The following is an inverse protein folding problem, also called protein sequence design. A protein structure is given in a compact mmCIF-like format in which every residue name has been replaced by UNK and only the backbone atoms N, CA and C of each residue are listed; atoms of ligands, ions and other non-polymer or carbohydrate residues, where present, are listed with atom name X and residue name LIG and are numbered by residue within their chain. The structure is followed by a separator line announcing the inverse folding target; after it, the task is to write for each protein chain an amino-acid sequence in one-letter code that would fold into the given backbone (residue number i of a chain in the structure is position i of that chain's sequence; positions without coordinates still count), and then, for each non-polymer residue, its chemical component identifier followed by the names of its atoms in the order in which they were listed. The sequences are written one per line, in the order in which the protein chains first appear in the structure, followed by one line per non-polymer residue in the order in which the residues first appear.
data_IF_201853903329
#
_entry.id   IF_201853903329
#
_cell.length_a   1.000
_cell.length_b   1.000
_cell.length_c   1.000
_cell.angle_alpha   90.00
_cell.angle_beta   90.00
_cell.angle_gamma   90.00
#
_symmetry.space_group_name_H-M   'P 1'
#
loop_
_entity.id
_entity.type
_entity.pdbx_description
1 polymer ?
#
# COMPACT_ATOMS: atom_id res chain seq x y z
N UNK A 1 -10.64 -13.91 27.18
CA UNK A 1 -10.11 -13.14 26.86
C UNK A 1 -9.03 -13.56 25.47
N UNK A 2 -9.71 -13.06 24.13
CA UNK A 2 -9.19 -13.90 23.25
C UNK A 2 -8.76 -12.92 22.26
N UNK A 3 -7.52 -13.00 21.85
CA UNK A 3 -7.14 -12.98 20.23
C UNK A 3 -6.92 -11.44 19.80
N UNK A 4 -6.06 -10.99 19.87
CA UNK A 4 -5.34 -9.82 19.05
C UNK A 4 -4.07 -10.00 18.15
N UNK A 5 -3.36 -11.21 18.51
CA UNK A 5 -2.35 -11.39 17.88
C UNK A 5 -2.01 -12.10 16.53
N UNK A 6 -3.37 -12.14 16.07
CA UNK A 6 -3.09 -12.60 14.68
C UNK A 6 -3.67 -11.50 13.67
N UNK A 7 -3.82 -10.24 14.11
CA UNK A 7 -3.82 -9.23 12.80
C UNK A 7 -2.79 -8.83 12.49
N UNK A 8 -1.84 -8.60 12.88
CA UNK A 8 -0.59 -8.17 12.56
C UNK A 8 0.22 -9.20 11.50
N UNK A 9 0.12 -10.74 11.89
CA UNK A 9 0.89 -11.41 11.27
C UNK A 9 0.42 -11.84 10.10
N UNK A 10 -1.51 -12.05 9.74
CA UNK A 10 -1.98 -11.97 8.90
C UNK A 10 -2.38 -10.89 8.06
N UNK A 11 -1.93 -9.54 8.30
CA UNK A 11 -1.71 -8.42 7.50
C UNK A 11 -0.31 -8.50 6.24
N UNK A 12 0.33 -9.17 7.36
CA UNK A 12 1.69 -9.40 7.10
C UNK A 12 1.75 -10.78 5.67
N UNK A 13 0.97 -11.50 5.85
CA UNK A 13 1.48 -12.56 4.96
C UNK A 13 0.14 -12.33 3.88
N UNK A 14 -0.90 -11.23 3.49
CA UNK A 14 -1.22 -11.43 2.13
C UNK A 14 -0.97 -9.73 2.32
N UNK A 15 -0.11 -9.97 0.60
CA UNK A 15 0.20 -8.20 0.24
C UNK A 15 -0.80 -7.08 -0.29
N UNK A 16 -2.35 -7.72 -0.11
CA UNK A 16 -3.26 -7.00 -0.78
C UNK A 16 -4.54 -6.51 0.56
N UNK A 17 -4.07 -6.97 1.86
CA UNK A 17 -4.13 -6.65 2.91
C UNK A 17 -3.67 -5.65 3.99
N UNK A 18 -2.02 -5.68 3.12
CA UNK A 18 -1.00 -5.18 4.01
C UNK A 18 -1.42 -3.72 2.68
N UNK A 19 -1.75 -3.62 1.63
CA UNK A 19 -1.86 -2.10 0.80
C UNK A 19 -3.49 -1.45 1.42
N UNK A 20 -4.46 -2.36 1.68
CA UNK A 20 -5.60 -2.02 2.23
C UNK A 20 -4.90 -0.92 3.57
N UNK A 21 -4.13 -1.52 4.63
CA UNK A 21 -3.99 -1.08 5.34
C UNK A 21 -3.00 0.27 5.52
N UNK A 22 -2.02 -0.30 4.41
CA UNK A 22 -1.62 0.96 4.22
C UNK A 22 -2.24 2.53 3.47
N UNK A 23 -3.12 2.27 2.83
CA UNK A 23 -4.10 3.18 2.10
C UNK A 23 -5.17 3.62 3.34
N UNK A 24 -5.86 2.77 4.23
CA UNK A 24 -6.23 3.31 5.59
C UNK A 24 -5.29 4.39 6.68
N UNK A 25 -4.41 3.39 6.87
CA UNK A 25 -3.24 4.89 7.32
C UNK A 25 -2.90 5.98 6.70
N UNK A 26 -2.74 6.10 5.51
CA UNK A 26 -2.57 7.44 4.70
C UNK A 26 -3.74 8.20 4.78
N UNK A 27 -5.05 7.16 4.41
CA UNK A 27 -6.29 8.41 4.34
C UNK A 27 -6.83 8.57 5.60
N UNK A 28 -5.61 8.96 7.14
CA UNK A 28 -6.08 9.20 8.36
C UNK A 28 -5.26 10.68 8.58
N UNK A 29 -3.95 11.00 6.67
CA UNK A 29 -3.31 12.14 6.99
C UNK A 29 -3.86 12.69 5.81
N UNK A 30 -5.29 13.79 5.69
CA UNK A 30 -5.43 14.42 4.82
C UNK A 30 -4.31 14.91 3.60
N UNK A 31 -3.68 15.51 4.14
CA UNK A 31 -2.30 16.32 3.66
C UNK A 31 -1.56 15.38 2.69
N UNK A 32 -1.31 14.36 3.07
CA UNK A 32 -0.28 13.07 2.27
C UNK A 32 -1.55 12.40 1.18
N UNK A 33 -2.46 11.99 2.05
CA UNK A 33 -3.56 11.60 1.35
C UNK A 33 -4.00 12.65 -0.30
N UNK A 34 -3.97 13.70 0.32
CA UNK A 34 -4.40 14.71 -0.93
C UNK A 34 -2.98 14.82 -1.99
N UNK A 35 -1.96 14.68 -1.30
CA UNK A 35 -0.68 14.48 -2.17
C UNK A 35 -0.82 12.96 -3.48
N UNK A 36 -1.19 12.11 -2.80
CA UNK A 36 -1.15 11.26 -2.91
C UNK A 36 -1.74 10.88 -4.53
N UNK A 37 -3.39 11.58 -3.90
CA UNK A 37 -4.16 11.70 -4.87
C UNK A 37 -4.55 12.32 -6.23
N UNK A 38 -3.15 13.89 -6.00
CA UNK A 38 -3.05 14.27 -6.89
C UNK A 38 -1.66 13.65 -7.76
N UNK A 39 -1.21 12.92 -7.38
CA UNK A 39 0.00 12.01 -8.02
C UNK A 39 -0.62 11.35 -9.32
N UNK A 40 -1.28 10.36 -8.38
CA UNK A 40 -2.71 9.47 -9.30
C UNK A 40 -3.27 9.60 -10.53
N UNK A 41 -3.04 11.15 -10.13
CA UNK A 41 -4.53 11.65 -10.68
C UNK A 41 -6.13 10.45 -10.39
N UNK A 42 -6.09 10.20 -9.27
CA UNK A 42 -7.63 9.72 -8.55
C UNK A 42 -8.14 10.24 -7.86
N UNK A 43 -9.53 10.85 -8.41
CA UNK A 43 -10.54 11.68 -7.22
C UNK A 43 -10.64 10.83 -6.40
N UNK A 44 -10.91 11.31 -5.00
CA UNK A 44 -11.39 10.33 -3.62
C UNK A 44 -12.39 10.08 -4.13
N UNK A 45 -13.94 10.03 -4.29
CA UNK A 45 -14.79 9.56 -4.98
C UNK A 45 -14.50 8.28 -5.80
N UNK A 46 -13.17 8.13 -6.72
CA UNK A 46 -12.89 6.98 -7.25
C UNK A 46 -12.05 6.16 -6.43
N UNK A 47 -11.58 6.47 -5.31
CA UNK A 47 -10.63 5.68 -4.79
C UNK A 47 -11.54 4.44 -4.22
N UNK A 48 -12.59 3.70 -3.92
CA UNK A 48 -12.92 2.70 -3.64
C UNK A 48 -13.04 2.17 -4.96
N UNK A 49 -13.25 2.53 -6.28
CA UNK A 49 -12.82 1.62 -7.22
C UNK A 49 -11.57 1.19 -7.57
N UNK A 50 -10.70 2.25 -7.63
CA UNK A 50 -9.09 2.38 -7.67
C UNK A 50 -8.57 1.21 -6.88
N UNK A 51 -8.84 0.83 -5.52
CA UNK A 51 -8.67 0.03 -5.17
C UNK A 51 -8.91 -1.61 -5.81
N UNK A 52 -9.42 -2.16 -6.18
CA UNK A 52 -9.69 -3.12 -7.51
C UNK A 52 -8.62 -3.19 -8.46
N UNK A 53 -7.92 -1.89 -8.77
CA UNK A 53 -6.98 -2.04 -9.57
C UNK A 53 -6.04 -2.41 -9.17
N UNK A 54 -4.68 -3.53 -9.77
CA UNK A 54 -3.12 -3.79 -9.17
C UNK A 54 -2.27 -2.77 -9.59
N UNK A 55 -2.69 -1.96 -10.39
CA UNK A 55 -1.98 -0.76 -10.75
C UNK A 55 -2.13 0.37 -9.92
N UNK A 56 -3.25 0.52 -9.30
CA UNK A 56 -3.03 1.50 -8.73
C UNK A 56 -2.84 1.13 -7.11
N UNK A 57 -2.96 -0.13 -6.83
CA UNK A 57 -2.03 -0.53 -5.40
C UNK A 57 -0.57 -1.08 -5.68
N UNK A 58 -0.15 -0.71 -7.12
CA UNK A 58 1.23 -0.64 -7.33
C UNK A 58 2.00 0.77 -6.82
N UNK A 59 1.22 1.77 -7.26
CA UNK A 59 1.63 2.90 -7.59
C UNK A 59 1.55 3.51 -6.03
N UNK A 60 0.06 2.87 -5.29
CA UNK A 60 0.21 3.66 -3.86
C UNK A 60 1.27 3.02 -3.43
N UNK A 61 1.84 1.43 -2.99
CA UNK A 61 3.10 0.76 -2.63
C UNK A 61 4.29 1.48 -3.19
N UNK A 62 4.85 2.20 -4.41
CA UNK A 62 5.56 2.88 -5.07
C UNK A 62 5.89 4.33 -4.37
N UNK A 63 4.81 4.91 -4.20
CA UNK A 63 4.69 6.58 -3.57
C UNK A 63 4.97 6.16 -2.08
N UNK A 64 4.41 4.71 -1.17
CA UNK A 64 5.50 4.77 0.02
C UNK A 64 6.87 4.41 0.07
N UNK A 65 6.86 3.48 -0.63
CA UNK A 65 8.44 3.23 -0.63
C UNK A 65 9.30 3.97 -1.41
N UNK A 66 9.14 4.83 -2.01
CA UNK A 66 9.49 6.30 -2.73
C UNK A 66 10.10 7.01 -1.38
N UNK A 67 9.43 6.90 -0.09
CA UNK A 67 9.65 7.88 0.62
C UNK A 67 9.91 7.39 2.12
N UNK A 68 10.97 7.10 2.36
CA UNK A 68 11.44 6.15 3.32
C UNK A 68 10.66 7.20 4.55
N UNK A 69 10.56 8.19 5.25
CA UNK A 69 10.03 8.72 6.32
C UNK A 69 8.79 8.34 6.66
N UNK A 70 7.87 8.22 5.05
CA UNK A 70 6.67 7.45 5.61
C UNK A 70 6.56 6.57 5.39
N UNK A 71 7.35 5.45 5.16
CA UNK A 71 7.53 4.00 4.81
C UNK A 71 8.15 3.53 6.13
N UNK A 72 8.66 4.10 7.20
CA UNK A 72 9.15 4.08 8.19
C UNK A 72 7.60 4.22 9.63
N UNK A 73 7.35 5.49 9.33
CA UNK A 73 6.04 5.77 10.15
C UNK A 73 5.08 4.65 9.97
N UNK A 74 4.81 4.34 8.86
CA UNK A 74 3.59 3.35 8.79
C UNK A 74 4.05 2.04 9.29
N UNK A 75 5.29 1.32 8.86
CA UNK A 75 5.82 0.86 9.97
C UNK A 75 5.63 0.47 11.59
N UNK A 76 5.68 1.92 12.12
CA UNK A 76 5.86 2.28 13.61
C UNK A 76 4.50 2.01 13.84
N UNK A 77 3.71 3.00 13.04
CA UNK A 77 1.92 2.44 13.40
C UNK A 77 1.53 1.45 13.10
N UNK A 78 1.79 0.39 12.27
CA UNK A 78 1.39 -0.79 12.08
C UNK A 78 1.69 -1.58 12.94
N UNK A 79 3.08 -1.77 13.43
CA UNK A 79 3.79 -2.69 13.85
C UNK A 79 4.68 -4.18 12.97
N UNK A 80 4.48 -3.42 11.53
CA UNK A 80 4.71 -4.28 10.67
C UNK A 80 6.35 -3.80 10.18
N UNK A 81 6.99 -4.91 10.13
CA UNK A 81 8.27 -4.91 9.97
C UNK A 81 8.60 -4.35 8.21
N UNK A 82 9.55 -3.55 7.89
CA UNK A 82 9.84 -2.80 6.48
C UNK A 82 9.74 -3.73 5.71
N UNK A 83 10.36 -4.74 5.93
CA UNK A 83 10.34 -6.28 4.81
C UNK A 83 9.08 -6.98 4.35
N UNK A 84 7.96 -6.59 5.33
CA UNK A 84 7.06 -7.08 5.12
C UNK A 84 6.04 -6.41 4.20
N UNK A 85 6.66 -4.73 4.51
CA UNK A 85 6.18 -3.86 2.98
C UNK A 85 6.57 -3.82 1.61
N UNK A 86 8.25 -4.07 1.67
CA UNK A 86 8.74 -4.29 0.52
C UNK A 86 8.19 -5.52 0.30
N UNK A 87 7.92 -6.60 0.89
CA UNK A 87 7.26 -7.90 0.05
C UNK A 87 5.83 -7.72 -0.54
N UNK A 88 5.41 -6.83 -0.08
CA UNK A 88 3.72 -6.38 -0.63
C UNK A 88 4.19 -5.59 -1.62
N UNK A 89 4.96 -4.13 -1.52
CA UNK A 89 5.53 -3.32 -2.63
C UNK A 89 6.16 -4.37 -4.37
N UNK A 90 7.16 -5.32 -3.99
CA UNK A 90 7.31 -6.54 -4.65
C UNK A 90 6.56 -6.98 -5.54
N UNK A 91 5.17 -7.86 -4.48
CA UNK A 91 4.06 -8.21 -5.32
C UNK A 91 3.48 -7.53 -6.72
N UNK A 92 3.18 -6.59 -6.00
CA UNK A 92 2.30 -5.37 -6.54
C UNK A 92 3.47 -4.65 -8.24
N UNK A 93 4.88 -4.78 -8.04
CA UNK A 93 5.42 -4.12 -8.62
C UNK A 93 6.20 -5.11 -9.59
N UNK A 94 6.14 -6.06 -9.70
CA UNK A 94 6.46 -7.32 -9.82
C UNK A 94 5.85 -6.74 -11.65
N UNK A 95 6.72 -6.61 -12.40
CA UNK A 95 6.59 -6.37 -14.42
C UNK A 95 5.94 -7.69 -14.78
N UNK A 96 4.76 -7.64 -14.98
CA UNK A 96 3.97 -8.61 -15.99
C UNK A 96 4.92 -8.67 -17.14
N UNK A 97 5.78 -10.13 -17.15
CA UNK A 97 6.37 -10.61 -18.37
C UNK A 97 5.51 -10.75 -19.70
N UNK A 98 5.63 -9.15 -20.30
CA UNK A 98 5.34 -9.38 -21.81
C UNK A 98 5.30 -8.12 -22.05
N UNK A 99 6.17 -7.29 -21.98
CA UNK A 99 6.39 -5.79 -23.23
C UNK A 99 7.40 -6.11 -24.23
N UNK A 100 7.01 -6.87 -24.99
CA UNK A 100 7.59 -7.33 -26.24
C UNK A 100 7.34 -8.44 -26.81
N UNK A 101 6.03 -8.51 -27.33
CA UNK A 101 5.80 -8.93 -28.98
C UNK A 101 4.74 -7.85 -29.95
N UNK A 102 5.14 -6.90 -30.60
CA UNK A 102 4.83 -6.83 -31.81
C UNK A 102 5.15 -5.50 -32.75
#
# INVERSE_FOLDING_TARGET
MQSNFKTSKQLAADPHETAIAVLGWLADDPDMFGCFLALTGVAPGQVRNAVNDPGFLSGMMDFLMNHEPTAMAFCAASGLSPETVTAAWRHFSSPGPDSGEY
#
